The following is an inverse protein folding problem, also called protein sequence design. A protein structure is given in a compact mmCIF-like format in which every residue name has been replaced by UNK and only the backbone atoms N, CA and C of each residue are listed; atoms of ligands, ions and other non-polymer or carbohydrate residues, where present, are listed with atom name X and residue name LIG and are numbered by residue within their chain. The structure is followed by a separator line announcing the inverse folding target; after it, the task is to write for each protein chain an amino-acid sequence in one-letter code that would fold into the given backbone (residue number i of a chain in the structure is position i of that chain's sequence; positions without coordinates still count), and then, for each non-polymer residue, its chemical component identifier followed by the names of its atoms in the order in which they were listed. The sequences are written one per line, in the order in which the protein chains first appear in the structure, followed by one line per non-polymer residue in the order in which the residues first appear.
data_IF_538608190779
#
_entry.id   IF_538608190779
#
_cell.length_a   1.000
_cell.length_b   1.000
_cell.length_c   1.000
_cell.angle_alpha   90.00
_cell.angle_beta   90.00
_cell.angle_gamma   90.00
#
_symmetry.space_group_name_H-M   'P 1'
#
loop_
_entity.id
_entity.type
_entity.pdbx_description
1 polymer ?
#
# COMPACT_ATOMS: atom_id res chain seq x y z
N UNK A 1 27.84 -5.96 -9.41
CA UNK A 1 26.76 -4.90 -8.77
C UNK A 1 26.42 -4.64 -7.32
N UNK A 2 27.05 -3.92 -6.56
CA UNK A 2 26.76 -3.25 -5.49
C UNK A 2 25.43 -2.84 -5.26
N UNK A 3 25.29 -2.72 -3.85
CA UNK A 3 23.90 -2.27 -3.62
C UNK A 3 23.38 -0.82 -4.04
N UNK A 4 24.43 0.53 -3.83
CA UNK A 4 24.11 1.58 -4.79
C UNK A 4 23.71 1.69 -6.27
N UNK A 5 24.76 0.42 -7.05
CA UNK A 5 24.52 0.01 -8.34
C UNK A 5 22.66 -0.51 -8.37
N UNK A 6 22.50 -0.78 -7.70
CA UNK A 6 21.23 -1.73 -7.72
C UNK A 6 20.09 -0.62 -7.40
N UNK A 7 20.42 0.26 -6.89
CA UNK A 7 19.36 1.41 -6.20
C UNK A 7 18.96 2.76 -7.37
N UNK A 8 20.38 2.67 -7.60
CA UNK A 8 20.15 3.71 -9.05
C UNK A 8 19.62 3.25 -10.27
N UNK A 9 19.56 2.16 -10.49
CA UNK A 9 19.02 0.90 -11.45
C UNK A 9 17.65 1.27 -11.31
N UNK A 10 17.31 0.79 -9.91
CA UNK A 10 15.58 0.79 -9.52
C UNK A 10 15.49 2.19 -9.43
N UNK A 11 15.90 3.27 -8.96
CA UNK A 11 15.28 4.37 -9.54
C UNK A 11 15.24 4.95 -10.92
N UNK A 12 15.84 4.52 -11.56
CA UNK A 12 15.90 5.47 -13.27
C UNK A 12 14.81 4.38 -13.66
N UNK A 13 14.78 3.17 -13.10
CA UNK A 13 13.52 2.44 -13.88
C UNK A 13 12.53 2.96 -13.93
N UNK A 14 12.08 3.45 -11.95
CA UNK A 14 10.75 4.02 -11.67
C UNK A 14 10.46 5.57 -12.13
N UNK A 15 11.32 6.19 -12.45
CA UNK A 15 11.44 7.43 -13.36
C UNK A 15 10.76 7.20 -14.69
N UNK A 16 12.00 6.33 -14.88
CA UNK A 16 11.09 6.15 -16.65
C UNK A 16 9.48 5.74 -17.18
N UNK A 17 9.09 4.58 -16.19
CA UNK A 17 7.79 4.31 -15.62
C UNK A 17 6.84 5.48 -15.27
N UNK A 18 7.24 6.38 -15.17
CA UNK A 18 6.64 7.67 -14.71
C UNK A 18 7.20 8.31 -15.83
N UNK A 19 7.76 8.95 -16.43
CA UNK A 19 7.70 9.62 -17.80
C UNK A 19 6.77 8.46 -18.59
N UNK A 20 6.90 7.40 -18.94
CA UNK A 20 6.47 6.95 -20.05
C UNK A 20 4.69 6.08 -19.80
N UNK A 21 4.83 5.29 -18.80
CA UNK A 21 3.39 4.88 -18.41
C UNK A 21 2.69 6.11 -17.72
N UNK A 22 3.12 7.37 -17.40
CA UNK A 22 2.18 7.76 -16.13
C UNK A 22 2.09 7.44 -15.21
N UNK A 23 2.99 6.19 -14.48
CA UNK A 23 2.75 5.48 -13.73
C UNK A 23 3.01 6.81 -12.68
N UNK A 24 2.61 6.73 -11.07
CA UNK A 24 2.91 7.75 -9.95
C UNK A 24 3.82 7.15 -9.21
N UNK A 25 5.12 6.92 -9.32
CA UNK A 25 5.93 6.26 -8.65
C UNK A 25 6.53 6.59 -7.23
N UNK A 26 5.92 7.95 -6.21
CA UNK A 26 5.98 8.19 -5.46
C UNK A 26 4.97 7.50 -4.43
N UNK A 27 5.62 6.60 -3.77
CA UNK A 27 4.18 6.11 -2.91
C UNK A 27 5.05 5.53 -1.36
N UNK A 28 4.09 5.01 -0.28
CA UNK A 28 4.52 5.00 0.35
C UNK A 28 4.44 2.93 0.49
N UNK A 29 5.04 2.61 1.01
CA UNK A 29 5.32 0.91 1.07
C UNK A 29 5.37 0.36 1.92
N UNK A 30 3.91 -0.11 2.67
CA UNK A 30 3.67 -1.13 3.33
C UNK A 30 4.49 -2.63 3.44
N UNK A 31 5.29 -3.00 4.02
CA UNK A 31 6.43 -4.09 4.39
C UNK A 31 5.91 -4.47 5.90
N UNK A 32 5.76 -5.97 5.23
CA UNK A 32 5.44 -7.30 6.15
C UNK A 32 6.36 -8.15 6.01
N UNK A 33 7.41 -8.53 7.05
CA UNK A 33 8.01 -8.91 7.33
C UNK A 33 8.20 -10.10 7.17
N UNK A 34 7.42 -10.37 8.11
CA UNK A 34 7.07 -11.90 8.11
C UNK A 34 6.45 -12.70 7.13
N UNK A 35 5.79 -11.52 6.22
CA UNK A 35 5.49 -12.46 5.13
C UNK A 35 6.59 -12.00 3.23
N UNK A 36 7.81 -11.64 3.73
CA UNK A 36 8.78 -11.01 2.50
C UNK A 36 7.92 -10.54 2.02
N UNK A 37 7.16 -9.62 2.01
CA UNK A 37 6.09 -9.22 1.04
C UNK A 37 6.03 -7.58 1.57
N UNK A 38 6.15 -6.76 0.04
CA UNK A 38 6.25 -5.36 0.14
C UNK A 38 4.51 -4.91 -1.15
N UNK A 39 3.71 -4.08 0.03
CA UNK A 39 2.80 -3.64 -0.90
C UNK A 39 2.52 -2.14 -1.16
N UNK A 40 2.55 -1.71 -2.32
CA UNK A 40 2.53 0.00 -2.61
C UNK A 40 1.48 0.87 -2.58
N UNK A 41 1.21 1.42 -1.92
CA UNK A 41 0.09 2.46 -1.62
C UNK A 41 0.15 3.49 -3.16
N UNK A 42 -0.89 3.34 -3.48
CA UNK A 42 -0.86 4.12 -4.80
C UNK A 42 -0.99 5.52 -4.29
N UNK A 43 -0.83 6.45 -5.41
CA UNK A 43 -0.27 8.43 -5.01
C UNK A 43 -2.33 8.84 -4.26
N UNK A 44 -2.78 8.43 -4.68
CA UNK A 44 -4.24 8.61 -3.90
C UNK A 44 -4.91 8.46 -2.37
N UNK A 45 -4.18 7.22 -2.59
CA UNK A 45 -3.88 6.73 -0.62
C UNK A 45 -2.90 6.84 -0.03
N UNK A 46 -1.94 7.65 -0.53
CA UNK A 46 -0.68 8.46 0.15
C UNK A 46 -1.31 9.68 0.29
N UNK A 47 -2.25 10.22 -0.95
CA UNK A 47 -2.82 11.58 -0.71
C UNK A 47 -4.13 11.40 0.72
N UNK A 48 -4.30 9.95 0.88
CA UNK A 48 -5.60 10.21 1.47
C UNK A 48 -4.98 9.98 3.05
N UNK A 49 -3.92 9.33 3.52
CA UNK A 49 -3.01 8.98 4.51
C UNK A 49 -2.42 10.58 5.28
N UNK A 50 -1.80 11.13 4.60
CA UNK A 50 -0.99 12.46 4.33
C UNK A 50 -1.65 14.14 4.51
N UNK A 51 -2.71 14.02 3.44
CA UNK A 51 -2.65 15.49 2.75
C UNK A 51 -3.77 15.87 4.09
N UNK A 52 -4.33 15.73 4.60
CA UNK A 52 -5.24 16.28 5.37
C UNK A 52 -5.05 16.58 7.08
N UNK A 53 -4.54 17.47 7.21
CA UNK A 53 -3.78 17.64 9.17
C UNK A 53 -5.29 17.19 9.83
N UNK A 54 -6.30 18.05 9.48
CA UNK A 54 -7.50 17.71 10.37
C UNK A 54 -7.89 16.54 10.79
N UNK A 55 -7.30 15.33 10.00
CA UNK A 55 -7.95 14.30 10.27
C UNK A 55 -6.93 13.60 11.52
N UNK A 56 -7.36 13.01 12.84
CA UNK A 56 -6.78 12.21 13.67
C UNK A 56 -6.36 11.13 12.93
N UNK A 57 -5.02 9.95 13.17
CA UNK A 57 -4.12 9.02 12.94
C UNK A 57 -5.54 7.96 12.80
N UNK A 58 -6.53 7.65 13.55
CA UNK A 58 -7.75 6.99 13.07
C UNK A 58 -8.17 7.10 11.83
N UNK A 59 -8.73 8.50 12.00
CA UNK A 59 -9.53 8.43 10.69
C UNK A 59 -8.87 8.27 9.87
N UNK A 60 -7.71 8.51 9.40
CA UNK A 60 -6.90 8.53 8.37
C UNK A 60 -6.33 6.99 8.17
N UNK A 61 -6.69 6.01 9.25
CA UNK A 61 -6.21 4.18 9.16
C UNK A 61 -7.81 3.61 8.43
N UNK A 62 -8.92 4.32 8.88
CA UNK A 62 -10.12 4.03 9.09
C UNK A 62 -10.47 4.41 7.35
N UNK A 63 -9.50 5.83 6.91
CA UNK A 63 -10.20 5.97 5.51
C UNK A 63 -9.49 4.91 4.40
N UNK A 64 -8.16 4.71 4.85
CA UNK A 64 -7.45 3.86 4.10
C UNK A 64 -7.71 2.61 3.99
N UNK A 65 -8.17 2.01 5.18
CA UNK A 65 -9.12 0.78 4.91
C UNK A 65 -10.09 0.81 4.23
N UNK A 66 -10.83 1.81 4.62
CA UNK A 66 -12.10 1.91 3.74
C UNK A 66 -11.89 2.20 2.07
N UNK A 67 -10.83 2.54 2.40
CA UNK A 67 -10.66 2.50 0.03
C UNK A 67 -10.85 1.38 -0.04
N UNK A 68 -10.87 1.37 -1.90
CA UNK A 68 -11.36 0.42 -2.46
C UNK A 68 -9.94 -0.21 -2.78
N UNK A 69 -8.33 0.51 -2.48
CA UNK A 69 -7.55 -0.62 -2.64
C UNK A 69 -7.36 -1.20 -1.21
N UNK A 70 -7.58 -0.28 -0.71
CA UNK A 70 -7.33 -1.47 1.31
C UNK A 70 -8.14 -2.27 0.89
N UNK A 71 -9.61 -2.35 0.61
CA UNK A 71 -10.30 -3.44 0.89
C UNK A 71 -10.31 -4.64 -0.54
N UNK A 72 -9.76 -4.48 -1.49
CA UNK A 72 -9.17 -4.79 -2.87
C UNK A 72 -8.04 -5.68 -2.25
N UNK A 73 -7.05 -5.32 -1.86
CA UNK A 73 -6.19 -5.98 -1.10
C UNK A 73 -6.67 -7.12 0.05
N UNK A 74 -7.08 -6.75 0.65
CA UNK A 74 -7.71 -7.79 2.29
C UNK A 74 -8.57 -8.58 1.65
N UNK A 75 -9.52 -8.55 0.42
CA UNK A 75 -10.32 -9.47 0.00
C UNK A 75 -9.14 -10.25 -0.31
N UNK A 76 -8.14 -9.83 -1.60
CA UNK A 76 -7.73 -10.77 -2.25
C UNK A 76 -6.79 -11.58 -1.43
N UNK A 77 -6.13 -11.01 -0.32
CA UNK A 77 -5.61 -11.63 0.67
C UNK A 77 -6.60 -12.97 1.42
N UNK A 78 -7.85 -12.63 2.34
CA UNK A 78 -8.56 -13.14 2.43
C UNK A 78 -8.98 -14.72 1.77
N UNK A 79 -9.07 -14.46 0.64
CA UNK A 79 -9.44 -15.70 -0.25
C UNK A 79 -8.13 -16.46 -0.68
N UNK A 80 -7.31 -15.59 -0.73
CA UNK A 80 -5.49 -16.47 -0.94
C UNK A 80 -5.14 -17.19 -0.15
N UNK A 81 -5.58 -17.08 1.83
CA UNK A 81 -5.39 -17.37 3.03
C UNK A 81 -6.24 -18.50 3.25
N UNK A 82 -7.88 -18.28 3.06
CA UNK A 82 -9.15 -18.89 3.71
C UNK A 82 -10.11 -19.60 2.97
N UNK A 83 -9.63 -19.14 1.51
CA UNK A 83 -10.93 -19.79 0.65
C UNK A 83 -12.27 -18.85 0.74
N UNK A 84 -12.11 -17.86 1.40
CA UNK A 84 -13.20 -17.59 1.60
C UNK A 84 -12.95 -16.02 1.82
N UNK A 85 -13.97 -14.92 1.61
CA UNK A 85 -14.21 -13.73 1.52
C UNK A 85 -15.19 -13.15 3.33
N UNK A 86 -13.93 -13.64 4.27
CA UNK A 86 -14.57 -13.91 5.19
C UNK A 86 -14.85 -12.03 5.91
N UNK A 87 -15.78 -11.75 5.99
CA UNK A 87 -15.98 -9.97 6.26
C UNK A 87 -14.73 -9.78 7.31
N UNK A 88 -15.08 -10.23 8.67
CA UNK A 88 -13.89 -9.80 9.83
C UNK A 88 -12.62 -10.25 9.48
N UNK A 89 -12.35 -10.82 8.37
CA UNK A 89 -10.73 -11.04 8.04
C UNK A 89 -10.39 -9.82 6.66
N UNK A 90 -11.45 -9.18 6.24
CA UNK A 90 -11.25 -8.59 5.17
C UNK A 90 -11.07 -7.45 6.06
N UNK A 91 -11.93 -6.87 6.95
CA UNK A 91 -12.03 -5.74 8.21
C UNK A 91 -10.38 -5.41 8.78
N UNK A 92 -9.80 -6.68 9.28
CA UNK A 92 -8.96 -7.17 9.94
C UNK A 92 -7.69 -6.37 9.11
N UNK A 93 -7.03 -7.22 7.85
CA UNK A 93 -6.57 -6.80 7.13
C UNK A 93 -6.05 -5.84 6.43
N UNK A 94 -7.63 -5.27 6.28
CA UNK A 94 -7.85 -3.70 5.56
C UNK A 94 -7.01 -2.60 6.15
N UNK A 95 -7.28 -2.89 7.37
CA UNK A 95 -6.97 -2.14 8.61
C UNK A 95 -5.44 -2.32 9.37
N UNK A 96 -4.71 -3.75 9.09
CA UNK A 96 -3.68 -4.08 8.97
C UNK A 96 -2.64 -3.21 8.04
N UNK A 97 -2.99 -3.12 6.85
CA UNK A 97 -2.14 -2.63 5.85
C UNK A 97 -2.61 -0.88 5.89
N UNK A 98 -3.43 -0.45 6.33
CA UNK A 98 -3.62 1.09 6.57
C UNK A 98 -2.75 1.17 7.49
N UNK A 99 -2.69 0.69 8.54
CA UNK A 99 -1.71 1.18 9.84
C UNK A 99 -0.47 1.21 9.27
N UNK A 100 0.15 0.26 7.94
CA UNK A 100 1.44 0.22 7.76
C UNK A 100 1.77 2.03 6.63
N UNK A 101 0.30 2.16 6.25
CA UNK A 101 0.50 3.19 4.78
C UNK A 101 0.41 4.97 5.62
N UNK A 102 -0.81 4.53 7.07
CA UNK A 102 -0.34 6.02 7.72
C UNK A 102 1.02 6.10 8.74
#
# INVERSE_FOLDING_TARGET
MTAEECRLAFKATLELLEEKCGLKVGGKVARFEELKMAVRAPPEVVELAESNPALTQEERIKAVAESEWGQGWAKGMARFVTGEEAPEVVERLSRTLAEKVV
#
